data_IF_227938083134
#
_entry.id   IF_227938083134
#
_cell.length_a   1.000
_cell.length_b   1.000
_cell.length_c   1.000
_cell.angle_alpha   90.00
_cell.angle_beta   90.00
_cell.angle_gamma   90.00
#
_symmetry.space_group_name_H-M   'P 1'
#
loop_
_entity.id
_entity.type
_entity.pdbx_description
1 polymer ?
#
# COMPACT_ATOMS: atom_id res chain seq x y z
N UNK A 1 -25.32 -5.13 7.91
CA UNK A 1 -25.19 -3.57 8.20
C UNK A 1 -23.75 -3.15 8.80
N UNK A 2 -22.66 -2.79 7.92
CA UNK A 2 -21.52 -2.13 8.73
C UNK A 2 -21.33 -1.81 9.62
N UNK A 3 -20.86 -1.84 10.97
CA UNK A 3 -20.51 -1.39 12.34
C UNK A 3 -19.03 -1.00 12.46
N UNK A 4 -18.88 0.03 13.21
CA UNK A 4 -17.34 0.94 13.81
C UNK A 4 -17.33 0.54 14.96
N UNK A 5 -16.37 -0.45 15.28
CA UNK A 5 -16.14 -0.46 16.84
C UNK A 5 -14.59 0.36 17.09
N UNK A 6 -14.03 1.10 16.13
CA UNK A 6 -12.96 1.56 16.18
C UNK A 6 -11.84 1.61 16.36
N UNK A 7 -10.54 1.90 16.20
CA UNK A 7 -9.17 1.31 16.65
C UNK A 7 -8.27 2.55 17.26
N UNK A 8 -7.68 2.15 18.62
CA UNK A 8 -6.17 2.96 18.60
C UNK A 8 -5.34 2.85 17.95
N UNK A 9 -5.02 1.92 17.12
CA UNK A 9 -4.36 2.07 15.78
C UNK A 9 -4.66 2.63 14.37
N UNK A 10 -5.85 3.10 14.70
CA UNK A 10 -6.23 4.32 13.54
C UNK A 10 -5.82 5.27 12.75
N UNK A 11 -5.00 5.24 11.40
CA UNK A 11 -4.15 6.62 11.51
C UNK A 11 -4.01 6.79 9.57
N UNK A 12 -3.46 7.60 9.45
CA UNK A 12 -3.45 7.93 7.83
C UNK A 12 -1.97 8.87 7.37
N UNK A 13 -1.29 7.79 7.03
CA UNK A 13 0.35 8.49 6.41
C UNK A 13 0.17 8.65 5.11
N UNK A 14 0.72 10.21 4.46
CA UNK A 14 0.98 10.38 3.04
C UNK A 14 2.74 10.32 2.99
N UNK A 15 2.94 9.05 1.76
CA UNK A 15 4.68 9.20 1.76
C UNK A 15 5.06 10.24 0.74
N UNK A 16 6.01 11.24 0.15
CA UNK A 16 6.13 11.64 -0.77
C UNK A 16 7.05 11.22 -1.25
N UNK A 17 8.40 10.65 -0.62
CA UNK A 17 9.00 9.60 -0.89
C UNK A 17 9.26 8.50 0.12
N UNK A 18 9.74 7.38 -0.74
CA UNK A 18 9.85 5.74 0.09
C UNK A 18 11.48 5.24 -0.29
N UNK A 19 12.13 5.05 1.06
CA UNK A 19 13.46 4.49 0.62
C UNK A 19 13.23 2.87 -0.43
N UNK A 20 14.60 3.07 -0.38
CA UNK A 20 14.78 1.52 -1.30
C UNK A 20 15.85 0.83 -1.07
N UNK A 21 15.62 -0.39 -0.67
CA UNK A 21 16.98 -1.21 -0.64
C UNK A 21 17.28 -1.48 -1.59
N UNK A 22 18.37 -1.17 -2.52
CA UNK A 22 18.48 -1.28 -3.84
C UNK A 22 19.71 -3.03 -4.14
N UNK A 23 19.73 -3.47 -2.80
CA UNK A 23 20.82 -4.86 -2.53
C UNK A 23 19.29 -6.11 -3.20
N UNK A 24 18.30 -5.85 -2.63
CA UNK A 24 17.09 -6.46 -2.51
C UNK A 24 16.26 -5.69 -4.20
N UNK A 25 16.29 -4.83 -4.41
CA UNK A 25 15.36 -3.86 -5.14
C UNK A 25 14.00 -3.70 -3.71
N UNK A 26 13.86 -3.79 -2.54
CA UNK A 26 13.04 -3.49 -1.85
C UNK A 26 12.54 -2.39 -1.53
N UNK A 27 10.96 -1.88 -1.41
CA UNK A 27 11.07 -0.45 -0.18
C UNK A 27 11.33 -0.85 1.29
N UNK A 28 11.20 -0.12 1.63
CA UNK A 28 11.49 -0.29 3.26
C UNK A 28 9.99 0.59 3.78
N UNK A 29 9.14 -0.31 3.65
CA UNK A 29 7.88 0.18 4.03
C UNK A 29 7.23 1.21 5.45
N UNK A 30 8.30 1.06 6.58
CA UNK A 30 8.50 1.24 7.58
C UNK A 30 9.02 2.40 7.58
N UNK A 31 9.97 3.07 6.73
CA UNK A 31 10.73 4.21 6.95
C UNK A 31 9.54 5.26 6.78
N UNK A 32 9.41 6.31 7.50
CA UNK A 32 8.48 7.13 7.82
C UNK A 32 9.57 8.80 7.38
N UNK A 33 10.69 8.86 7.23
CA UNK A 33 11.30 9.87 7.17
C UNK A 33 11.23 10.63 5.91
N UNK A 34 10.27 10.04 5.23
CA UNK A 34 9.76 11.07 3.92
C UNK A 34 8.31 10.86 4.02
N UNK A 35 7.89 10.89 5.09
CA UNK A 35 6.09 10.59 5.13
C UNK A 35 5.68 11.85 6.58
N UNK A 36 4.08 12.00 5.91
CA UNK A 36 3.44 12.72 6.67
C UNK A 36 2.60 12.23 7.71
N UNK A 37 2.22 11.85 8.68
CA UNK A 37 0.79 11.56 9.29
C UNK A 37 -0.24 12.59 9.93
N UNK A 38 -0.63 11.90 8.84
CA UNK A 38 -1.87 13.38 9.01
C UNK A 38 -3.08 13.58 10.05
N UNK A 39 -3.30 12.01 10.88
CA UNK A 39 -3.81 12.09 11.95
C UNK A 39 -3.34 10.70 12.42
N UNK A 40 -3.38 10.11 13.39
CA UNK A 40 -3.57 8.86 14.61
C UNK A 40 -2.11 8.46 14.13
N UNK A 41 -2.00 6.93 13.87
CA UNK A 41 -0.35 6.34 14.27
C UNK A 41 0.03 6.50 13.13
N UNK A 42 1.49 5.91 12.63
CA UNK A 42 1.74 6.08 11.77
C UNK A 42 1.52 4.48 10.94
N UNK A 43 1.60 4.81 9.38
CA UNK A 43 0.91 3.76 9.07
C UNK A 43 1.78 3.55 7.95
N UNK A 44 2.52 2.39 7.95
CA UNK A 44 3.03 1.39 6.85
C UNK A 44 2.93 1.93 5.61
N UNK A 45 3.45 2.21 4.93
CA UNK A 45 3.20 2.32 3.29
C UNK A 45 3.15 1.11 2.59
N UNK A 46 1.93 1.08 1.59
CA UNK A 46 1.13 0.20 0.90
C UNK A 46 0.61 -0.94 1.94
N UNK A 47 0.23 -0.04 3.27
CA UNK A 47 -0.93 -1.53 4.26
C UNK A 47 -2.08 -0.50 4.35
N UNK A 48 -3.06 -1.39 5.07
CA UNK A 48 -4.15 -0.46 4.91
C UNK A 48 -5.03 -1.59 5.79
N UNK A 49 -5.61 -1.08 6.71
CA UNK A 49 -7.09 -1.97 8.13
C UNK A 49 -8.05 -1.41 8.27
N UNK A 50 -8.84 -1.88 9.13
CA UNK A 50 -9.75 -1.09 9.17
C UNK A 50 -10.27 -2.19 11.36
N UNK A 51 -11.08 -1.41 12.28
CA UNK A 51 -12.15 -2.38 13.13
C UNK A 51 -13.19 -2.00 12.86
N UNK A 52 -13.89 -2.41 11.36
CA UNK A 52 -15.06 -1.67 10.95
C UNK A 52 -16.31 -3.04 11.06
N UNK A 53 -15.99 -3.97 10.34
CA UNK A 53 -16.80 -5.29 10.43
C UNK A 53 -16.79 -6.36 10.04
N UNK A 54 -17.53 -7.52 10.23
CA UNK A 54 -17.10 -8.92 10.10
C UNK A 54 -17.68 -9.45 9.15
N UNK A 55 -18.28 -8.21 8.09
CA UNK A 55 -19.21 -8.37 7.22
C UNK A 55 -17.99 -7.66 5.93
N UNK A 56 -18.27 -7.94 4.38
CA UNK A 56 -17.08 -7.53 3.34
C UNK A 56 -17.32 -6.38 2.97
N UNK A 57 -16.84 -5.76 4.31
CA UNK A 57 -17.25 -3.88 4.18
C UNK A 57 -15.75 -3.16 4.49
N UNK A 58 -14.65 -3.81 3.77
CA UNK A 58 -13.59 -2.86 4.56
C UNK A 58 -13.46 -1.23 3.90
N UNK A 59 -12.79 -0.80 4.86
CA UNK A 59 -12.56 0.57 5.06
C UNK A 59 -11.34 1.29 4.76
N UNK A 60 -10.57 0.48 5.32
CA UNK A 60 -9.17 0.72 5.47
C UNK A 60 -8.72 0.88 4.12
N UNK A 61 -7.95 1.86 3.51
CA UNK A 61 -7.32 2.23 2.53
C UNK A 61 -5.73 2.50 2.41
N UNK A 62 -5.09 2.08 1.38
CA UNK A 62 -3.40 2.69 0.66
C UNK A 62 -3.53 2.61 -0.45
N UNK A 63 -2.82 3.02 -0.95
CA UNK A 63 -2.11 3.66 -3.05
C UNK A 63 -0.72 3.63 -3.03
N UNK A 64 -0.46 3.10 -3.82
CA UNK A 64 0.66 2.72 -4.88
C UNK A 64 0.51 4.28 -6.00
N UNK A 65 1.47 4.77 -6.28
CA UNK A 65 1.41 5.17 -7.67
C UNK A 65 3.51 5.36 -8.09
N UNK A 66 3.62 4.83 -8.73
CA UNK A 66 5.35 4.85 -9.30
C UNK A 66 5.53 5.44 -11.01
N UNK A 67 4.59 5.92 -11.35
CA UNK A 67 4.33 6.54 -12.49
C UNK A 67 5.19 7.52 -12.75
N UNK A 68 6.02 7.66 -13.68
CA UNK A 68 7.32 8.77 -13.69
C UNK A 68 8.64 8.19 -12.96
N UNK A 69 8.52 7.10 -12.21
CA UNK A 69 9.56 7.01 -11.92
C UNK A 69 10.66 5.85 -12.18
N UNK A 70 9.85 5.24 -13.42
CA UNK A 70 10.79 4.33 -14.13
C UNK A 70 10.92 2.85 -13.16
N UNK A 71 9.67 2.53 -12.64
CA UNK A 71 10.01 0.90 -11.52
C UNK A 71 8.21 0.71 -11.73
N UNK A 72 8.41 -0.39 -11.10
CA UNK A 72 6.97 -0.83 -11.17
C UNK A 72 6.98 -2.03 -9.99
N UNK A 73 5.71 -2.71 -9.37
CA UNK A 73 5.62 -3.63 -8.53
C UNK A 73 5.48 -5.18 -9.41
N UNK A 74 6.50 -6.00 -8.76
CA UNK A 74 7.04 -7.36 -9.50
C UNK A 74 5.51 -7.87 -9.33
N UNK A 75 5.02 -9.20 -10.63
CA UNK A 75 3.86 -9.34 -10.55
C UNK A 75 3.48 -10.31 -9.73
N UNK A 76 4.52 -11.11 -9.61
CA UNK A 76 4.00 -12.52 -8.15
C UNK A 76 3.78 -11.80 -6.92
N UNK A 77 3.89 -10.65 -6.63
CA UNK A 77 3.85 -10.00 -5.70
C UNK A 77 2.13 -9.71 -4.94
N UNK A 78 2.09 -10.18 -3.61
CA UNK A 78 0.59 -10.41 -3.18
C UNK A 78 0.39 -9.71 -1.87
N UNK A 79 -0.42 -8.91 -1.69
CA UNK A 79 -0.86 -8.73 -0.43
C UNK A 79 -1.60 -10.03 0.69
N UNK A 80 -0.94 -9.54 2.16
CA UNK A 80 -1.58 -10.91 2.82
C UNK A 80 -2.53 -10.38 3.65
N UNK A 81 -3.81 -10.93 3.69
CA UNK A 81 -4.89 -10.32 5.09
C UNK A 81 -3.87 -11.09 6.00
N UNK A 82 -4.69 -10.61 7.47
CA UNK A 82 -3.90 -10.57 8.87
C UNK A 82 -4.88 -10.32 9.89
N UNK A 83 -5.63 -11.08 10.70
CA UNK A 83 -6.47 -10.92 11.53
C UNK A 83 -7.46 -11.97 11.41
N UNK A 84 -8.75 -11.50 12.06
CA UNK A 84 -10.00 -12.21 11.70
C UNK A 84 -11.23 -11.69 10.91
N UNK A 85 -11.65 -12.69 10.35
CA UNK A 85 -12.42 -12.32 8.95
C UNK A 85 -12.44 -11.27 7.95
N UNK A 86 -11.32 -11.49 7.78
CA UNK A 86 -10.64 -10.54 6.85
C UNK A 86 -10.99 -10.01 5.57
N UNK A 87 -11.02 -8.52 4.79
CA UNK A 87 -11.61 -8.52 3.53
C UNK A 87 -10.86 -7.41 2.69
N UNK A 88 -10.27 -8.34 1.69
CA UNK A 88 -9.19 -7.32 0.68
C UNK A 88 -9.96 -7.49 -0.76
N UNK A 89 -8.74 -6.45 -1.14
CA UNK A 89 -9.52 -5.96 -2.69
C UNK A 89 -8.35 -5.14 -3.19
N UNK A 90 -7.72 -5.78 -3.92
CA UNK A 90 -6.24 -4.92 -4.55
C UNK A 90 -6.60 -5.00 -6.20
N UNK A 91 -6.41 -3.87 -6.32
CA UNK A 91 -6.76 -3.66 -7.73
C UNK A 91 -4.91 -2.43 -7.92
N UNK A 92 -5.22 -3.44 -9.23
CA UNK A 92 -3.56 -3.52 -10.06
C UNK A 92 -3.89 -2.37 -11.62
N UNK A 93 -2.97 -1.26 -11.88
CA UNK A 93 -3.13 -0.39 -13.61
C UNK A 93 -1.77 -0.20 -13.45
N UNK A 94 -2.04 0.74 -14.49
CA UNK A 94 -0.65 0.96 -15.54
C UNK A 94 0.64 0.13 -15.30
N UNK A 95 0.07 -1.42 -15.52
CA UNK A 95 1.25 -2.32 -15.29
C UNK A 95 1.97 -2.62 -13.66
N UNK A 96 1.80 -2.41 -13.04
CA UNK A 96 1.96 -2.87 -11.34
C UNK A 96 2.71 -1.45 -11.29
N UNK A 97 2.61 -0.14 -11.79
CA UNK A 97 3.05 1.08 -11.14
C UNK A 97 2.24 1.79 -10.55
N UNK A 98 0.65 1.30 -10.53
CA UNK A 98 -0.18 2.02 -9.51
C UNK A 98 -0.94 1.25 -8.97
N UNK A 99 -0.99 0.85 -7.70
CA UNK A 99 -1.96 -0.24 -7.04
C UNK A 99 -2.88 0.46 -5.86
N UNK A 100 -3.94 -0.07 -5.79
CA UNK A 100 -5.42 0.46 -4.95
C UNK A 100 -5.34 -0.65 -4.13
N UNK A 101 -5.49 -0.69 -2.62
CA UNK A 101 -6.34 -1.36 -1.93
C UNK A 101 -6.87 -0.80 -0.48
N UNK A 102 -8.22 -1.76 -0.38
CA UNK A 102 -9.05 -1.72 0.15
C UNK A 102 -9.08 -2.81 1.37
N UNK A 103 -8.91 -2.97 3.07
CA UNK A 103 -8.75 -3.82 3.67
C UNK A 103 -9.22 -3.69 5.16
N UNK A 104 -9.59 -4.66 5.37
CA UNK A 104 -10.35 -4.51 6.73
C UNK A 104 -11.01 -5.89 7.74
N UNK A 105 -12.23 -5.68 8.02
CA UNK A 105 -12.80 -7.03 8.46
C UNK A 105 -13.03 -6.49 10.24
N UNK A 106 -12.95 -7.87 10.86
CA UNK A 106 -13.07 -7.26 12.22
C UNK A 106 -11.73 -7.38 13.15
N UNK A 107 -11.57 -6.06 13.07
CA UNK A 107 -9.65 -5.73 13.24
C UNK A 107 -9.09 -6.23 12.29
N UNK A 108 -9.65 -6.27 11.24
CA UNK A 108 -8.32 -6.77 9.80
C UNK A 108 -7.33 -5.89 9.00
N UNK A 109 -6.41 -6.29 8.81
CA UNK A 109 -5.52 -5.72 7.78
C UNK A 109 -4.75 -6.77 6.95
N UNK A 110 -4.33 -5.34 5.78
CA UNK A 110 -3.40 -6.10 4.51
C UNK A 110 -2.11 -5.44 4.37
N UNK A 111 -1.22 -6.56 4.02
CA UNK A 111 -0.07 -5.78 3.81
C UNK A 111 0.82 -6.76 2.88
N UNK A 112 1.85 -6.45 2.29
CA UNK A 112 2.84 -6.86 1.15
C UNK A 112 3.38 -8.07 1.94
N UNK A 113 3.29 -9.19 1.03
CA UNK A 113 3.73 -10.74 1.55
C UNK A 113 4.96 -10.58 2.61
N UNK A 114 5.03 -10.91 4.04
CA UNK A 114 6.13 -10.42 5.01
C UNK A 114 7.72 -11.21 4.13
N UNK A 115 7.36 -12.34 3.76
CA UNK A 115 8.22 -13.11 3.57
C UNK A 115 8.84 -12.38 1.58
N UNK A 116 7.88 -12.07 1.01
CA UNK A 116 8.55 -11.64 -0.38
C UNK A 116 9.37 -10.27 -0.27
N UNK A 117 8.67 -9.52 0.71
CA UNK A 117 8.21 -7.63 0.62
C UNK A 117 7.98 -6.71 -0.19
N UNK A 118 7.70 -5.74 -0.32
CA UNK A 118 7.30 -5.05 -1.48
C UNK A 118 8.41 -4.58 -2.74
N UNK A 119 8.76 -5.53 -3.25
CA UNK A 119 10.09 -5.87 -4.50
C UNK A 119 9.32 -4.91 -5.66
N UNK A 120 10.56 -4.13 -6.35
CA UNK A 120 10.40 -3.43 -7.54
C UNK A 120 10.92 -4.01 -8.63
N UNK A 121 10.75 -3.41 -9.41
CA UNK A 121 11.53 -3.99 -11.09
C UNK A 121 11.81 -2.24 -11.84
N UNK A 122 13.02 -2.09 -12.70
CA UNK A 122 13.16 -1.20 -13.56
C UNK A 122 11.78 -1.50 -14.65
N UNK A 123 10.71 -0.50 -14.82
CA UNK A 123 10.22 -0.79 -16.28
C UNK A 123 10.23 0.88 -17.02
N UNK A 124 10.73 1.04 -17.70
CA UNK A 124 11.31 2.55 -18.72
C UNK A 124 10.14 2.76 -18.95
N UNK A 125 9.11 2.12 -19.32
CA UNK A 125 7.61 2.56 -19.59
C UNK A 125 7.15 3.43 -18.42
N UNK A 126 7.50 3.54 -17.34
CA UNK A 126 6.78 4.22 -16.36
C UNK A 126 8.16 5.49 -16.07
N UNK A 127 9.00 5.77 -16.78
CA UNK A 127 9.46 7.27 -17.14
C UNK A 127 8.32 7.95 -17.27
N UNK A 128 8.88 9.20 -17.09
CA UNK A 128 8.13 11.08 -17.71
C UNK A 128 7.98 10.56 -18.72
N UNK A 129 6.73 11.24 -19.82
CA UNK A 129 6.79 11.30 -21.28
C UNK A 129 7.81 12.33 -21.42
N UNK A 130 9.07 12.34 -21.97
CA UNK A 130 9.42 13.37 -22.67
C UNK A 130 8.90 14.51 -23.45
N UNK A 131 7.66 14.22 -24.27
CA UNK A 131 6.92 14.48 -25.16
C UNK A 131 6.00 16.29 -23.84
N UNK A 132 6.25 16.14 -22.68
CA UNK A 132 5.50 17.16 -21.92
C UNK A 132 6.84 18.29 -21.69
N UNK A 133 7.87 18.13 -22.33
CA UNK A 133 8.83 19.00 -21.72
C UNK A 133 9.49 20.07 -23.22
N UNK A 134 8.41 19.82 -23.92
CA UNK A 134 8.54 20.17 -25.70
C UNK A 134 7.46 21.84 -25.19
#
# INVERSE_FOLDING_TARGET
>A
MCTDDGSASAGFSRFNKIRVDLHNMKFNIRDHTFATTEYGENVPYATAGDCYSAVDCPQGRFGIDLRGTGLRIVDDLRWIDQGHRTSSRIERSDNNAVIFGRCGGYCGQCAPDKFKGLIIEIDPKQKPSLDGLM
#
